data_IF_266366507647
#
_entry.id   IF_266366507647
#
_cell.length_a   1.000
_cell.length_b   1.000
_cell.length_c   1.000
_cell.angle_alpha   90.00
_cell.angle_beta   90.00
_cell.angle_gamma   90.00
#
_symmetry.space_group_name_H-M   'P 1'
#
loop_
_entity.id
_entity.type
_entity.pdbx_description
1 polymer ?
#
# COMPACT_ATOMS: atom_id res chain seq x y z
N UNK A 1 14.86 12.01 -14.38
CA UNK A 1 14.87 10.53 -13.83
C UNK A 1 15.34 11.05 -12.23
N UNK A 2 14.63 10.20 -11.72
CA UNK A 2 15.09 9.87 -10.13
C UNK A 2 15.69 8.96 -9.90
N UNK A 3 16.89 9.07 -8.84
CA UNK A 3 17.74 8.23 -8.52
C UNK A 3 16.91 6.96 -8.20
N UNK A 4 17.44 5.65 -8.28
CA UNK A 4 16.36 4.55 -7.76
C UNK A 4 17.00 5.00 -5.86
N UNK A 5 15.85 3.86 -5.28
CA UNK A 5 16.05 3.67 -3.77
C UNK A 5 17.28 3.89 -3.32
N UNK A 6 17.81 4.32 -2.45
CA UNK A 6 19.02 3.49 -1.71
C UNK A 6 18.92 2.23 -1.16
N UNK A 7 20.10 1.50 -1.70
CA UNK A 7 20.08 -0.64 -1.14
C UNK A 7 19.60 -0.70 0.06
N UNK A 8 20.11 0.47 1.27
CA UNK A 8 20.03 0.09 2.17
C UNK A 8 18.35 0.61 2.77
N UNK A 9 17.92 1.16 1.98
CA UNK A 9 15.83 1.85 2.15
C UNK A 9 15.65 0.15 1.81
N UNK A 10 15.86 0.01 0.49
CA UNK A 10 15.32 -1.53 -0.52
C UNK A 10 15.46 -2.93 0.80
N UNK A 11 16.15 -3.01 1.44
CA UNK A 11 16.62 -3.99 2.38
C UNK A 11 16.01 -4.13 3.48
N UNK A 12 15.50 -2.35 4.33
CA UNK A 12 14.88 -2.66 5.24
C UNK A 12 13.21 -2.85 4.72
N UNK A 13 12.47 -2.24 3.59
CA UNK A 13 11.60 -2.83 2.96
C UNK A 13 11.43 -4.25 2.87
N UNK A 14 12.26 -4.58 2.36
CA UNK A 14 12.24 -5.91 2.27
C UNK A 14 12.32 -6.67 3.23
N UNK A 15 12.87 -6.48 4.41
CA UNK A 15 13.20 -7.25 5.62
C UNK A 15 11.35 -6.97 6.28
N UNK A 16 10.86 -5.92 6.34
CA UNK A 16 9.74 -5.75 6.90
C UNK A 16 8.42 -6.68 5.84
N UNK A 17 8.82 -6.60 4.68
CA UNK A 17 7.66 -7.39 4.07
C UNK A 17 7.77 -8.41 4.07
N UNK A 18 8.87 -9.36 4.54
CA UNK A 18 8.95 -10.74 5.03
C UNK A 18 8.95 -10.73 6.24
N UNK A 19 8.32 -10.02 7.03
CA UNK A 19 8.27 -10.46 7.99
C UNK A 19 6.49 -10.32 8.54
N UNK A 20 6.11 -9.49 7.88
CA UNK A 20 4.43 -9.07 7.56
C UNK A 20 4.25 -10.29 6.76
N UNK A 21 4.76 -10.88 5.72
CA UNK A 21 3.84 -11.65 4.60
C UNK A 21 3.91 -12.59 5.61
N UNK A 22 5.02 -13.20 6.39
CA UNK A 22 4.58 -14.13 7.27
C UNK A 22 3.64 -14.65 8.41
N UNK A 23 3.54 -13.25 8.69
CA UNK A 23 2.97 -12.84 10.14
C UNK A 23 1.56 -12.43 9.61
N UNK A 24 0.77 -12.35 8.23
CA UNK A 24 -0.25 -12.18 7.51
C UNK A 24 -0.75 -13.40 6.96
N UNK A 25 0.05 -14.43 6.65
CA UNK A 25 0.12 -15.64 6.19
C UNK A 25 -1.10 -16.79 6.88
N UNK A 26 -2.39 -16.95 5.69
CA UNK A 26 -2.93 -17.29 6.35
C UNK A 26 -4.52 -16.56 7.00
N UNK A 27 -3.95 -15.19 7.17
CA UNK A 27 -4.95 -13.95 7.41
C UNK A 27 -5.36 -13.82 6.14
N UNK A 28 -7.00 -12.69 6.64
CA UNK A 28 -7.56 -12.07 5.77
C UNK A 28 -7.04 -10.89 5.47
N UNK A 29 -5.77 -10.39 6.02
CA UNK A 29 -5.19 -8.87 5.35
C UNK A 29 -4.30 -9.39 4.43
N UNK A 30 -3.59 -8.65 3.40
CA UNK A 30 -2.73 -8.83 2.73
C UNK A 30 -1.61 -7.34 2.76
N UNK A 31 -0.59 -8.02 2.07
CA UNK A 31 0.40 -6.82 2.33
C UNK A 31 1.14 -6.24 0.50
N UNK A 32 1.20 -5.33 0.32
CA UNK A 32 2.08 -4.80 -0.61
C UNK A 32 2.72 -3.80 -0.99
N UNK A 33 4.21 -4.17 -1.18
CA UNK A 33 5.00 -3.13 -0.90
C UNK A 33 4.97 -1.93 -2.46
N UNK A 34 5.59 -0.84 -2.35
CA UNK A 34 5.31 -0.15 -3.30
C UNK A 34 6.16 -0.65 -4.65
N UNK A 35 5.79 0.14 -5.84
CA UNK A 35 4.28 0.98 -6.02
C UNK A 35 3.16 0.03 -5.85
N UNK A 36 2.31 0.88 -5.03
CA UNK A 36 1.53 0.19 -4.80
C UNK A 36 0.22 1.39 -4.61
N UNK A 37 -0.94 1.89 -5.99
CA UNK A 37 -1.24 2.71 -5.50
C UNK A 37 -2.57 2.95 -4.20
N UNK A 38 -2.70 3.54 -3.80
CA UNK A 38 -3.84 3.60 -2.88
C UNK A 38 -4.43 5.55 -3.21
N UNK A 39 -5.56 5.03 -3.35
CA UNK A 39 -6.60 6.30 -3.74
C UNK A 39 -7.49 6.50 -2.58
N UNK A 40 -7.18 7.89 -1.82
CA UNK A 40 -8.03 8.84 -1.01
C UNK A 40 -9.21 9.04 -1.36
N UNK A 41 -10.31 8.76 -0.87
CA UNK A 41 -11.72 9.53 -1.44
C UNK A 41 -11.67 10.26 -0.25
N UNK A 42 -11.41 12.07 -0.28
CA UNK A 42 -11.89 13.32 0.76
C UNK A 42 -13.36 13.61 0.95
N UNK A 43 -14.29 13.06 -0.65
CA UNK A 43 -15.19 13.65 -0.46
C UNK A 43 -16.11 12.48 -0.57
N UNK A 44 -17.25 12.64 -0.87
CA UNK A 44 -17.93 11.34 -0.68
C UNK A 44 -18.85 10.69 -1.51
N UNK A 45 -18.09 11.18 -2.67
CA UNK A 45 -18.34 10.99 -4.19
C UNK A 45 -17.41 9.42 -4.26
N UNK A 46 -17.73 8.07 -4.51
CA UNK A 46 -16.47 7.38 -4.33
C UNK A 46 -16.63 6.79 -5.85
N UNK A 47 -16.64 7.61 -6.96
CA UNK A 47 -16.58 7.02 -8.27
C UNK A 47 -15.10 7.35 -8.32
N UNK A 48 -14.32 6.51 -9.28
CA UNK A 48 -12.79 6.05 -9.32
C UNK A 48 -12.42 8.04 -10.06
N UNK A 49 -13.07 8.66 -10.78
CA UNK A 49 -12.67 9.96 -11.06
C UNK A 49 -12.62 10.72 -10.29
N UNK A 50 -13.33 10.49 -8.67
CA UNK A 50 -13.28 11.81 -8.06
C UNK A 50 -12.08 11.45 -6.79
N UNK A 51 -11.36 11.06 -7.59
CA UNK A 51 -9.94 10.99 -6.40
C UNK A 51 -9.21 11.65 -6.60
N UNK A 52 -9.73 12.12 -4.61
CA UNK A 52 -8.55 13.62 -4.48
C UNK A 52 -7.15 13.42 -4.46
N UNK A 53 -6.91 12.11 -4.14
CA UNK A 53 -5.73 11.78 -3.48
C UNK A 53 -4.80 10.30 -4.11
N UNK A 54 -4.24 10.06 -4.69
CA UNK A 54 -3.26 9.35 -4.94
C UNK A 54 -1.93 9.05 -4.30
N UNK A 55 -1.50 8.00 -3.34
CA UNK A 55 -0.40 7.62 -2.87
C UNK A 55 0.55 6.48 -2.63
N UNK A 56 1.71 6.39 -2.91
CA UNK A 56 2.08 4.92 -2.63
C UNK A 56 3.13 4.91 -1.87
N UNK A 57 2.57 4.55 -0.40
CA UNK A 57 3.12 3.89 0.62
C UNK A 57 3.90 3.12 0.56
N UNK A 58 5.81 3.06 1.25
CA UNK A 58 6.54 2.07 0.96
C UNK A 58 6.04 0.86 1.29
N UNK A 59 5.32 0.54 2.31
CA UNK A 59 4.36 -0.87 2.32
C UNK A 59 2.60 -0.05 2.81
N UNK A 60 2.08 -1.16 1.95
CA UNK A 60 0.24 -1.11 2.68
C UNK A 60 0.12 -2.81 2.95
N UNK A 61 -0.68 -2.47 3.76
CA UNK A 61 -1.83 -3.12 4.86
C UNK A 61 -3.10 -3.28 4.61
N UNK A 62 -3.81 -4.44 3.74
CA UNK A 62 -5.48 -3.91 3.77
C UNK A 62 -5.65 -5.27 3.75
N UNK A 63 -6.91 -5.28 4.77
CA UNK A 63 -7.41 -6.64 5.39
C UNK A 63 -8.85 -6.38 4.54
N UNK A 64 -9.84 -5.35 4.02
CA UNK A 64 -10.64 -6.00 3.17
C UNK A 64 -10.70 -5.97 1.86
N UNK A 65 -10.66 -6.92 1.30
CA UNK A 65 -10.60 -7.43 0.18
C UNK A 65 -11.65 -6.50 -1.19
N UNK A 66 -12.26 -6.12 -0.34
CA UNK A 66 -13.39 -5.15 -1.42
C UNK A 66 -12.72 -3.88 -1.79
N UNK A 67 -12.06 -3.53 -0.93
CA UNK A 67 -11.43 -2.55 -1.44
C UNK A 67 -9.79 -2.73 -2.17
N UNK A 68 -9.57 -3.43 -2.60
CA UNK A 68 -8.38 -3.74 -3.73
C UNK A 68 -9.18 -4.49 -4.89
N UNK A 69 -8.37 -3.82 -5.91
CA UNK A 69 -8.61 -3.78 -7.42
C UNK A 69 -7.55 -3.94 -8.52
N UNK A 70 -7.75 -3.68 -9.97
CA UNK A 70 -6.12 -4.26 -10.71
C UNK A 70 -5.28 -2.81 -10.21
N UNK A 71 -5.47 -1.77 -10.14
CA UNK A 71 -5.23 -0.69 -9.53
C UNK A 71 -4.53 -0.34 -8.20
N UNK A 72 -4.77 -1.14 -7.37
CA UNK A 72 -4.50 -1.10 -6.10
C UNK A 72 -5.48 -1.13 -5.19
N UNK A 73 -5.59 -0.10 -4.05
CA UNK A 73 -6.31 -0.15 -2.79
C UNK A 73 -7.58 0.83 -3.48
N UNK A 74 -8.65 1.24 -3.13
CA UNK A 74 -9.36 1.81 -3.18
C UNK A 74 -10.28 2.39 -2.20
N UNK A 75 -9.56 3.65 -1.57
CA UNK A 75 -9.93 4.41 -0.21
C UNK A 75 -9.09 4.25 1.01
N UNK A 76 -9.17 4.12 2.07
CA UNK A 76 -7.96 4.21 3.23
C UNK A 76 -7.84 2.64 3.52
N UNK A 77 -6.13 2.22 3.39
CA UNK A 77 -6.04 1.21 3.80
C UNK A 77 -6.00 0.98 5.61
N UNK A 78 -5.73 -0.36 6.06
CA UNK A 78 -5.95 -0.35 7.57
C UNK A 78 -4.43 0.13 7.84
N UNK A 79 -3.59 -0.38 7.13
CA UNK A 79 -1.81 0.26 7.66
C UNK A 79 -1.24 0.61 6.35
N UNK A 80 -0.04 1.73 6.76
CA UNK A 80 0.44 2.09 5.82
C UNK A 80 2.12 2.07 6.53
N UNK A 81 3.08 2.29 5.79
CA UNK A 81 4.27 1.96 6.21
C UNK A 81 5.41 2.83 5.49
N UNK A 82 5.86 4.04 6.01
CA UNK A 82 7.04 4.73 5.12
C UNK A 82 8.59 4.30 6.11
N UNK A 83 9.07 3.86 5.00
CA UNK A 83 10.36 3.66 5.40
C UNK A 83 11.12 4.85 5.31
N UNK A 84 12.17 5.44 6.95
CA UNK A 84 12.77 6.77 6.75
C UNK A 84 14.44 5.96 6.28
#
# INVERSE_FOLDING_TARGET
MMAPPARRHQESVAALMGQLYEYLKGKKCKVYPAPFGVRLFEKKKDRPEDVDTLVEPDITVVCDQDKLDDMGCKGAPDLVMEVL
#
